data_IF_379521861919
#
_entry.id   IF_379521861919
#
_cell.length_a   1.000
_cell.length_b   1.000
_cell.length_c   1.000
_cell.angle_alpha   90.00
_cell.angle_beta   90.00
_cell.angle_gamma   90.00
#
_symmetry.space_group_name_H-M   'P 1'
#
loop_
_entity.id
_entity.type
_entity.pdbx_description
1 polymer ?
#
# COMPACT_ATOMS: atom_id res chain seq x y z
N UNK A 1 -5.09 9.33 4.84
CA UNK A 1 -4.49 8.57 4.13
C UNK A 1 -5.00 7.05 4.02
N UNK A 2 -4.68 6.10 3.04
CA UNK A 2 -5.52 5.38 3.33
C UNK A 2 -4.25 3.93 2.76
N UNK A 3 -3.74 2.49 3.60
CA UNK A 3 -3.62 1.54 2.89
C UNK A 3 -4.00 0.40 2.73
N UNK A 4 -4.34 0.23 2.12
CA UNK A 4 -4.98 -1.85 1.48
C UNK A 4 -4.09 -2.51 1.69
N UNK A 5 -3.44 -3.33 2.73
CA UNK A 5 -2.55 -4.01 2.48
C UNK A 5 -2.87 -5.48 2.63
N UNK A 6 -2.00 -6.26 1.76
CA UNK A 6 -2.38 -7.95 1.67
C UNK A 6 -1.13 -8.69 1.60
N UNK A 7 -1.60 -9.35 3.02
CA UNK A 7 0.20 -10.16 3.20
C UNK A 7 0.41 -11.50 1.67
N UNK A 8 1.41 -11.76 1.08
CA UNK A 8 1.86 -12.17 -0.08
C UNK A 8 3.06 -12.99 -0.13
N UNK A 9 2.43 -14.31 -0.81
CA UNK A 9 4.17 -15.17 -1.01
C UNK A 9 5.20 -14.74 -2.04
N UNK A 10 4.19 -13.72 -2.91
CA UNK A 10 4.64 -13.05 -4.13
C UNK A 10 3.89 -12.28 -4.78
N UNK A 11 4.17 -10.74 -5.34
CA UNK A 11 3.59 -9.82 -5.85
C UNK A 11 4.32 -9.02 -7.04
N UNK A 12 3.97 -8.45 -8.09
CA UNK A 12 4.30 -7.88 -9.21
C UNK A 12 3.70 -6.96 -9.56
N UNK A 13 4.00 -6.02 -10.79
CA UNK A 13 2.91 -4.90 -11.48
C UNK A 13 3.77 -4.65 -12.84
N UNK A 14 2.86 -5.27 -13.48
CA UNK A 14 3.31 -5.11 -15.37
C UNK A 14 2.75 -3.55 -15.67
N UNK A 15 3.58 -3.24 -16.58
CA UNK A 15 3.10 -1.82 -17.38
C UNK A 15 3.58 -2.17 -18.65
N UNK A 16 2.17 -2.06 -19.48
CA UNK A 16 2.57 -2.72 -21.11
C UNK A 16 3.14 -3.88 -21.30
N UNK A 17 3.05 -4.80 -20.23
CA UNK A 17 3.57 -5.98 -19.95
C UNK A 17 4.94 -6.67 -19.94
N UNK A 18 6.13 -5.17 -19.42
CA UNK A 18 6.61 -5.58 -18.72
C UNK A 18 6.85 -5.37 -17.19
N UNK A 19 7.42 -6.62 -16.37
CA UNK A 19 7.44 -5.97 -14.96
C UNK A 19 8.41 -4.87 -13.91
N UNK A 20 7.40 -3.69 -13.84
CA UNK A 20 8.46 -2.49 -13.55
C UNK A 20 8.45 -2.46 -11.83
N UNK A 21 7.96 -3.61 -11.37
CA UNK A 21 8.46 -3.45 -9.76
C UNK A 21 7.73 -5.48 -9.14
N UNK A 22 8.86 -6.13 -8.65
CA UNK A 22 7.96 -7.33 -7.80
C UNK A 22 8.91 -7.90 -6.64
N UNK A 23 7.86 -8.16 -5.74
CA UNK A 23 8.62 -8.59 -4.32
C UNK A 23 8.24 -10.49 -4.36
N UNK A 24 8.83 -11.14 -3.24
CA UNK A 24 8.78 -12.29 -3.27
C UNK A 24 7.57 -12.01 -1.86
N UNK A 25 8.00 -13.19 -0.70
CA UNK A 25 7.35 -12.96 0.32
C UNK A 25 7.66 -10.98 0.81
N UNK A 26 6.24 -11.34 1.46
CA UNK A 26 6.25 -9.56 1.50
C UNK A 26 4.34 -8.97 1.98
N UNK A 27 4.49 -7.81 1.66
CA UNK A 27 3.27 -6.81 1.17
C UNK A 27 2.92 -6.40 -0.17
N UNK A 28 2.08 -6.50 -0.82
CA UNK A 28 1.61 -5.79 -1.60
C UNK A 28 0.75 -4.52 -0.55
N UNK A 29 0.70 -3.49 -1.38
CA UNK A 29 -0.43 -2.29 -0.71
C UNK A 29 -0.52 -1.80 -1.88
N UNK A 30 -1.55 -1.48 -1.50
CA UNK A 30 -2.26 0.00 -2.17
C UNK A 30 -2.74 0.75 -1.45
N UNK A 31 -1.79 2.07 -1.96
CA UNK A 31 -1.91 3.55 -1.44
C UNK A 31 -2.55 4.57 -1.67
N UNK A 32 -3.27 5.04 -0.79
CA UNK A 32 -4.36 6.41 -1.29
C UNK A 32 -3.89 7.81 -0.12
N UNK A 33 -3.26 8.55 -0.90
CA UNK A 33 -3.55 9.83 -0.56
C UNK A 33 -5.16 10.15 -0.77
N UNK A 34 -5.90 11.06 0.73
CA UNK A 34 -6.80 11.70 0.82
C UNK A 34 -6.71 13.22 0.36
N UNK A 35 -8.05 13.90 0.60
CA UNK A 35 -7.99 15.17 0.24
C UNK A 35 -7.88 15.67 1.93
N UNK A 36 -6.53 16.73 1.74
CA UNK A 36 -5.89 17.16 3.28
C UNK A 36 -5.04 16.14 4.30
N UNK A 37 -4.92 15.13 3.44
CA UNK A 37 -3.35 14.39 3.87
C UNK A 37 -2.18 15.56 3.39
N UNK A 38 -1.24 15.34 4.36
CA UNK A 38 -0.18 15.62 3.88
C UNK A 38 0.82 15.06 4.78
N UNK A 39 2.05 14.84 4.81
CA UNK A 39 3.27 14.22 4.95
C UNK A 39 3.64 13.91 6.24
N UNK A 40 2.85 14.37 6.75
CA UNK A 40 2.44 13.81 8.61
C UNK A 40 1.52 12.74 9.03
N UNK A 41 0.62 12.41 7.53
CA UNK A 41 -0.51 11.13 7.59
C UNK A 41 0.49 10.22 6.47
N UNK A 42 1.50 10.40 5.99
CA UNK A 42 2.08 9.75 4.63
C UNK A 42 3.17 8.99 5.60
N UNK A 43 4.00 9.83 6.91
CA UNK A 43 4.63 9.34 8.12
C UNK A 43 3.93 8.27 8.94
N UNK A 44 2.76 9.15 9.38
CA UNK A 44 2.55 8.14 10.49
C UNK A 44 1.57 7.02 9.94
N UNK A 45 1.15 6.59 8.80
CA UNK A 45 0.35 5.38 8.30
C UNK A 45 1.64 4.52 7.60
N UNK A 46 3.35 5.11 7.15
CA UNK A 46 4.65 4.08 6.88
C UNK A 46 4.72 3.60 8.07
N UNK A 47 4.49 4.38 9.23
CA UNK A 47 5.24 3.83 10.40
C UNK A 47 3.98 2.76 11.48
N UNK A 48 2.90 2.77 11.01
CA UNK A 48 1.96 1.63 11.03
C UNK A 48 2.01 0.79 10.48
N UNK A 49 2.34 0.38 9.21
CA UNK A 49 2.73 -0.34 8.26
C UNK A 49 3.52 -1.29 8.13
N UNK A 50 4.54 -0.75 8.60
CA UNK A 50 6.05 -1.06 9.18
C UNK A 50 5.79 -2.31 10.53
N UNK A 51 5.63 -1.92 11.44
CA UNK A 51 5.04 -1.83 12.30
C UNK A 51 4.11 -3.11 12.45
N UNK A 52 3.18 -3.51 11.70
CA UNK A 52 1.89 -4.07 11.52
C UNK A 52 2.43 -5.81 11.59
N UNK A 53 1.37 -6.47 12.44
CA UNK A 53 1.81 -7.60 12.46
C UNK A 53 1.02 -8.45 12.11
N UNK A 54 1.17 -9.05 10.93
CA UNK A 54 0.69 -9.63 10.57
C UNK A 54 1.68 -11.20 9.65
N UNK A 55 2.55 -11.23 9.80
CA UNK A 55 3.14 -12.43 9.51
C UNK A 55 3.31 -13.40 11.10
N UNK A 56 3.28 -14.80 10.57
CA UNK A 56 3.67 -15.82 11.87
C UNK A 56 5.06 -15.96 12.53
N UNK A 57 4.89 -16.10 13.49
CA UNK A 57 6.05 -16.13 14.58
C UNK A 57 6.29 -17.93 15.01
N UNK A 58 7.10 -18.40 15.45
CA UNK A 58 7.63 -19.65 15.41
C UNK A 58 6.60 -20.39 16.03
N UNK A 59 5.75 -19.91 16.99
CA UNK A 59 4.18 -20.09 17.37
C UNK A 59 3.20 -20.22 16.13
N UNK A 60 2.99 -20.17 14.94
CA UNK A 60 2.38 -19.87 14.17
C UNK A 60 1.46 -18.72 14.36
N UNK A 61 1.69 -17.73 15.17
CA UNK A 61 0.47 -16.59 15.68
C UNK A 61 0.74 -15.24 15.26
N UNK A 62 0.36 -14.87 14.55
CA UNK A 62 0.39 -13.47 13.73
C UNK A 62 1.10 -12.23 14.60
N UNK A 63 2.44 -12.24 15.00
CA UNK A 63 3.21 -11.59 15.95
C UNK A 63 4.21 -10.88 15.42
N UNK A 64 4.66 -10.65 13.93
CA UNK A 64 5.93 -10.79 13.16
C UNK A 64 5.13 -9.32 12.42
N UNK A 65 6.03 -7.68 12.44
CA UNK A 65 5.62 -7.34 11.03
C UNK A 65 6.27 -7.62 9.73
N UNK A 66 6.44 -6.98 9.22
CA UNK A 66 7.04 -7.20 7.26
C UNK A 66 8.77 -6.79 7.41
N UNK A 67 8.85 -5.40 8.75
CA UNK A 67 10.17 -5.42 9.20
C UNK A 67 10.87 -6.50 9.63
N UNK A 68 10.20 -7.14 10.98
CA UNK A 68 10.75 -8.35 11.22
C UNK A 68 11.17 -9.63 10.84
N UNK A 69 10.54 -9.70 9.86
CA UNK A 69 10.57 -10.66 8.27
C UNK A 69 11.75 -10.52 7.59
N UNK A 70 12.03 -9.16 7.28
CA UNK A 70 12.89 -8.81 6.16
C UNK A 70 11.86 -9.08 4.49
N UNK A 71 11.13 -9.18 5.27
CA UNK A 71 9.96 -9.41 3.72
C UNK A 71 9.92 -7.91 2.84
N UNK A 72 9.67 -8.27 1.45
CA UNK A 72 9.47 -6.70 0.62
C UNK A 72 8.22 -6.76 0.70
N UNK A 73 8.39 -5.02 0.20
CA UNK A 73 6.80 -4.39 0.42
C UNK A 73 6.83 -3.80 -1.37
N UNK A 74 5.65 -3.69 -2.12
CA UNK A 74 5.12 -3.52 -3.33
C UNK A 74 4.17 -2.80 -2.83
N UNK A 75 4.35 -1.35 -3.02
CA UNK A 75 3.55 -0.11 -3.08
C UNK A 75 3.14 0.53 -4.33
N UNK A 76 1.93 0.37 -4.35
CA UNK A 76 0.55 0.55 -5.79
C UNK A 76 -0.41 1.52 -5.52
N UNK A 77 -0.11 3.36 -6.05
CA UNK A 77 -1.21 3.86 -6.52
C UNK A 77 -2.16 3.52 -6.23
N UNK A 78 -3.18 3.87 -5.55
CA UNK A 78 -4.48 3.56 -5.53
C UNK A 78 -5.53 4.09 -5.78
N UNK A 79 -6.58 4.78 -5.83
CA UNK A 79 -7.06 6.47 -5.91
C UNK A 79 -8.67 6.06 -5.43
N UNK A 80 -8.81 5.11 -5.41
CA UNK A 80 -10.13 3.90 -5.84
C UNK A 80 -10.44 3.99 -4.24
N UNK A 81 -9.65 3.80 -3.79
CA UNK A 81 -9.72 3.48 -2.24
C UNK A 81 -10.49 4.63 -1.32
N UNK A 82 -9.61 5.50 -1.42
CA UNK A 82 -10.70 6.84 -0.92
C UNK A 82 -12.03 7.43 -1.75
N UNK A 83 -13.00 6.52 -2.44
CA UNK A 83 -14.16 6.01 -2.90
C UNK A 83 -15.30 5.90 -1.99
N UNK A 84 -16.52 6.92 -2.72
CA UNK A 84 -17.61 7.27 -1.48
C UNK A 84 -18.45 6.30 -2.50
N UNK A 85 -18.97 5.36 -2.05
CA UNK A 85 -19.80 4.20 -2.40
C UNK A 85 -21.31 3.97 -1.98
N UNK A 86 -21.67 5.15 -1.02
CA UNK A 86 -22.93 4.77 -0.42
C UNK A 86 -23.71 5.13 -1.11
N UNK A 87 -24.02 5.76 -2.08
CA UNK A 87 -25.25 6.06 -3.21
C UNK A 87 -25.25 5.99 -5.01
N UNK A 88 -26.07 5.13 -5.61
CA UNK A 88 -26.02 4.76 -6.82
C UNK A 88 -25.01 3.83 -6.99
N UNK A 89 -24.64 3.25 -8.48
CA UNK A 89 -24.02 2.31 -8.31
C UNK A 89 -22.43 2.86 -9.41
N UNK A 90 -22.43 4.41 -9.22
CA UNK A 90 -21.30 4.97 -9.59
C UNK A 90 -20.30 5.52 -8.70
N UNK A 91 -19.06 5.09 -8.43
CA UNK A 91 -18.69 5.88 -7.05
C UNK A 91 -18.12 7.15 -7.19
N UNK A 92 -17.99 7.92 -6.53
CA UNK A 92 -17.54 9.63 -5.80
C UNK A 92 -16.24 9.32 -5.63
N UNK A 93 -15.44 10.18 -6.12
CA UNK A 93 -14.14 10.13 -5.41
C UNK A 93 -13.63 11.81 -5.08
N UNK A 94 -14.66 12.49 -4.50
CA UNK A 94 -14.62 13.54 -3.95
C UNK A 94 -13.39 13.50 -2.89
N UNK A 95 -13.64 12.46 -2.24
CA UNK A 95 -12.70 11.96 -0.64
C UNK A 95 -11.41 12.38 -1.18
N UNK A 96 -10.30 11.43 -2.36
CA UNK A 96 -9.64 11.57 -2.78
C UNK A 96 -8.40 12.52 -3.22
N UNK A 97 -7.49 12.69 -3.15
CA UNK A 97 -6.63 13.51 -2.96
C UNK A 97 -6.45 13.89 -4.51
N UNK A 98 -6.27 15.34 -4.92
CA UNK A 98 -6.08 15.66 -6.24
C UNK A 98 -4.56 15.35 -7.26
N UNK A 99 -4.77 14.96 -8.35
CA UNK A 99 -3.51 13.74 -8.64
C UNK A 99 -2.24 14.63 -8.70
N UNK A 100 -2.34 16.01 -8.35
CA UNK A 100 -0.76 16.51 -8.23
C UNK A 100 -0.17 16.17 -6.69
N UNK A 101 -1.23 16.87 -5.94
CA UNK A 101 -1.38 15.95 -4.28
C UNK A 101 -0.99 14.58 -3.91
N UNK A 102 -1.69 13.98 -4.73
CA UNK A 102 -1.62 12.45 -4.94
C UNK A 102 -0.08 11.78 -5.39
N UNK A 103 0.13 12.33 -6.51
CA UNK A 103 1.65 12.25 -6.58
C UNK A 103 2.71 12.46 -5.89
N UNK A 104 2.61 13.74 -4.87
CA UNK A 104 3.73 14.00 -4.07
C UNK A 104 3.25 13.58 -3.28
N UNK A 105 2.59 13.28 -2.49
CA UNK A 105 2.34 12.01 -1.37
C UNK A 105 2.77 10.81 -1.42
N UNK A 106 2.40 10.24 -2.55
CA UNK A 106 2.93 8.81 -2.76
C UNK A 106 4.52 8.55 -2.81
N UNK A 107 5.13 9.77 -3.90
CA UNK A 107 6.99 9.95 -3.60
C UNK A 107 7.10 10.01 -2.37
N UNK A 108 6.67 10.70 -1.85
CA UNK A 108 7.11 10.81 -0.57
C UNK A 108 7.02 9.65 0.44
N UNK A 109 5.65 8.66 0.31
CA UNK A 109 5.77 7.70 0.88
C UNK A 109 6.56 6.71 0.85
N UNK A 110 6.48 6.86 -0.87
CA UNK A 110 7.83 5.47 -1.07
C UNK A 110 9.17 6.34 -0.90
N UNK A 111 9.72 6.88 -1.37
CA UNK A 111 10.90 7.32 -0.66
C UNK A 111 11.53 7.22 1.08
N UNK A 112 10.57 7.46 1.97
CA UNK A 112 10.28 7.64 3.33
C UNK A 112 10.35 5.50 3.69
N UNK A 113 9.72 5.17 2.51
CA UNK A 113 9.87 3.92 2.96
C UNK A 113 11.20 2.87 2.86
N UNK A 114 11.67 3.94 1.64
CA UNK A 114 13.47 2.86 1.14
C UNK A 114 14.34 3.75 1.78
N UNK A 115 14.01 4.31 3.02
CA UNK A 115 14.72 5.35 3.72
C UNK A 115 14.60 4.08 5.25
N UNK A 116 13.73 3.08 5.28
CA UNK A 116 13.33 2.56 6.54
C UNK A 116 13.47 0.91 6.67
N UNK A 117 13.35 0.83 5.04
CA UNK A 117 12.93 -0.71 4.41
C UNK A 117 14.11 -1.13 3.22
N UNK A 118 14.50 -2.27 3.29
CA UNK A 118 15.62 -2.48 2.55
C UNK A 118 15.22 -2.98 1.17
N UNK A 119 13.91 -3.51 0.76
CA UNK A 119 12.68 -4.19 -0.35
C UNK A 119 11.72 -3.27 -0.57
N UNK A 120 11.85 -2.27 -0.95
CA UNK A 120 10.83 -1.35 -1.62
C UNK A 120 10.86 -1.26 -2.93
N UNK A 121 9.97 -2.24 -3.61
CA UNK A 121 9.36 -1.84 -4.90
C UNK A 121 7.80 -1.27 -5.16
N UNK A 122 7.43 -0.41 -6.38
CA UNK A 122 6.87 0.14 -6.55
C UNK A 122 5.89 -0.04 -8.06
N UNK A 123 4.64 0.47 -8.05
CA UNK A 123 3.59 0.81 -9.42
C UNK A 123 4.45 2.02 -9.82
N UNK A 124 3.43 2.46 -11.07
CA UNK A 124 3.85 3.38 -11.69
C UNK A 124 2.60 4.57 -11.34
N UNK A 125 2.65 5.77 -11.12
CA UNK A 125 1.67 6.43 -10.66
C UNK A 125 0.99 7.07 -12.49
N UNK A 126 -0.49 6.65 -12.32
CA UNK A 126 -1.37 7.21 -13.57
C UNK A 126 -0.69 6.22 -14.88
N UNK A 127 0.12 5.16 -14.78
CA UNK A 127 -0.15 4.28 -15.37
C UNK A 127 -1.78 2.95 -15.40
N UNK A 128 -1.88 2.16 -16.39
CA UNK A 128 -2.24 1.62 -16.18
C UNK A 128 -1.54 0.19 -15.86
N UNK A 129 -1.73 -0.63 -14.63
CA UNK A 129 -1.18 -1.73 -14.10
C UNK A 129 -1.71 -3.04 -14.14
N UNK A 130 -0.91 -3.93 -14.28
CA UNK A 130 -1.47 -5.47 -14.20
C UNK A 130 -0.86 -5.60 -12.61
N UNK A 131 -1.68 -6.07 -11.86
CA UNK A 131 -1.24 -6.06 -10.44
C UNK A 131 -1.56 -7.80 -10.24
N UNK A 132 -0.53 -8.76 -10.44
CA UNK A 132 -0.14 -10.37 -9.72
C UNK A 132 0.25 -10.52 -8.13
N UNK A 133 -0.81 -11.18 -7.99
CA UNK A 133 -0.34 -11.42 -6.25
C UNK A 133 -0.82 -12.93 -5.93
N UNK A 134 -0.13 -13.68 -4.97
CA UNK A 134 -0.71 -15.07 -4.14
C UNK A 134 -0.67 -14.31 -2.92
N UNK A 135 -2.10 -13.68 -2.42
CA UNK A 135 -2.47 -13.58 -1.19
C UNK A 135 -2.32 -14.88 -0.23
N UNK A 136 -1.26 -14.10 1.25
CA UNK A 136 -1.72 -15.93 2.00
C UNK A 136 -1.64 -15.83 2.96
N UNK A 137 -3.28 -16.56 2.85
CA UNK A 137 -4.07 -16.70 3.91
C UNK A 137 -5.66 -16.95 3.61
N UNK A 138 -6.10 -15.98 2.99
CA UNK A 138 -5.61 -15.05 2.60
C UNK A 138 -5.66 -13.64 3.88
N UNK A 139 -4.77 -13.02 3.94
CA UNK A 139 -4.91 -11.71 4.95
C UNK A 139 -4.47 -10.74 4.44
N UNK A 140 -5.61 -10.01 5.00
CA UNK A 140 -5.97 -8.57 4.16
C UNK A 140 -6.25 -7.18 4.84
N UNK A 141 -5.87 -6.45 5.27
CA UNK A 141 -6.25 -5.13 6.19
C UNK A 141 -6.36 -3.65 5.84
N UNK A 142 -7.21 -3.19 5.92
CA UNK A 142 -7.38 -1.52 5.96
C UNK A 142 -6.75 -0.35 7.22
N UNK A 143 -5.60 -0.08 6.70
CA UNK A 143 -4.95 0.89 7.64
C UNK A 143 -5.39 2.30 6.71
N UNK A 144 -5.78 3.24 7.67
CA UNK A 144 -6.12 4.53 7.70
C UNK A 144 -5.49 5.14 8.75
N UNK A 145 -4.86 6.50 8.50
CA UNK A 145 -4.55 7.66 9.68
C UNK A 145 -5.26 8.65 9.16
N UNK A 146 -6.05 9.10 10.16
CA UNK A 146 -7.07 10.40 10.34
C UNK A 146 -8.58 9.42 10.31
N UNK A 147 -8.98 8.83 11.12
CA UNK A 147 -10.77 8.68 11.17
C UNK A 147 -10.96 10.45 11.14
N UNK A 148 -11.71 10.99 10.16
CA UNK A 148 -12.29 11.82 10.90
C UNK A 148 -13.31 11.94 12.03
#
# INVERSE_FOLDING_TARGET
MIALLQRVTQAKVDVAGATIGAIDAGLMVLVCAERGDTEKEADALLAKLLGYRVFADEAGKMNRSVTDVAGGLLLVPQFTLAADTKSGTRPSFTPAAAPQDGLRLFTHFVDQARSRHATVQTGQFGADMQVSLTNDGPVTFWLQVNAK
#
